data_IF_948922785433
#
_entry.id   IF_948922785433
#
_cell.length_a   1.000
_cell.length_b   1.000
_cell.length_c   1.000
_cell.angle_alpha   90.00
_cell.angle_beta   90.00
_cell.angle_gamma   90.00
#
_symmetry.space_group_name_H-M   'P 1'
#
loop_
_entity.id
_entity.type
_entity.pdbx_description
1 polymer ?
#
# COMPACT_ATOMS: atom_id res chain seq x y z
N UNK A 1 0.21 3.31 5.45
CA UNK A 1 0.84 2.25 5.75
C UNK A 1 2.16 2.22 6.91
N UNK A 2 2.08 1.82 7.92
CA UNK A 2 3.45 2.51 8.48
C UNK A 2 4.44 1.42 8.03
N UNK A 3 5.60 1.73 8.36
CA UNK A 3 6.73 0.69 8.31
C UNK A 3 6.34 -0.82 9.63
N UNK A 4 6.15 -0.68 10.72
CA UNK A 4 5.32 -1.97 11.52
C UNK A 4 4.44 -2.78 10.94
N UNK A 5 3.30 -1.85 10.29
CA UNK A 5 2.42 -2.71 9.53
C UNK A 5 3.10 -3.60 7.97
N UNK A 6 3.86 -3.00 7.34
CA UNK A 6 4.60 -3.56 6.65
C UNK A 6 5.17 -4.84 7.25
N UNK A 7 6.29 -5.04 8.13
CA UNK A 7 6.92 -5.89 9.15
C UNK A 7 5.89 -6.92 9.18
N UNK A 8 4.98 -6.95 9.70
CA UNK A 8 4.03 -7.45 10.41
C UNK A 8 3.10 -8.28 9.46
N UNK A 9 2.69 -7.95 7.79
CA UNK A 9 2.59 -8.56 7.02
C UNK A 9 3.45 -9.33 6.45
N UNK A 10 4.93 -8.97 6.42
CA UNK A 10 6.25 -10.09 6.03
C UNK A 10 6.11 -11.09 7.07
N UNK A 11 5.81 -10.98 8.21
CA UNK A 11 5.84 -12.21 8.99
C UNK A 11 5.29 -13.14 9.14
N UNK A 12 3.69 -12.57 8.96
CA UNK A 12 2.35 -13.36 8.90
C UNK A 12 2.90 -14.25 7.49
N UNK A 13 3.07 -13.08 6.49
CA UNK A 13 3.72 -14.44 4.79
C UNK A 13 4.20 -15.68 4.83
N UNK A 14 5.55 -15.02 5.98
CA UNK A 14 6.68 -15.96 6.05
C UNK A 14 6.41 -17.34 7.02
N UNK A 15 5.40 -16.83 8.42
CA UNK A 15 4.64 -18.18 8.49
C UNK A 15 3.53 -19.08 7.94
N UNK A 16 3.04 -18.40 7.13
CA UNK A 16 2.27 -18.93 5.89
C UNK A 16 3.10 -19.86 5.25
N UNK A 17 4.08 -19.84 4.66
CA UNK A 17 4.88 -20.27 3.35
C UNK A 17 5.84 -21.55 4.51
N UNK A 18 6.04 -20.84 5.66
CA UNK A 18 6.74 -22.24 6.58
C UNK A 18 5.50 -23.43 6.86
N UNK A 19 4.80 -22.74 7.07
CA UNK A 19 3.59 -23.78 7.79
C UNK A 19 3.29 -24.94 6.27
N UNK A 20 3.27 -24.45 5.15
CA UNK A 20 3.07 -24.71 3.84
C UNK A 20 4.46 -25.72 3.05
N UNK A 21 5.44 -25.21 3.52
CA UNK A 21 6.52 -26.12 3.65
C UNK A 21 7.24 -27.65 4.53
N UNK A 22 6.68 -27.18 5.63
CA UNK A 22 6.62 -27.68 7.09
C UNK A 22 6.38 -29.56 6.77
N UNK A 23 7.36 -30.61 6.10
CA UNK A 23 7.28 -32.02 6.10
C UNK A 23 6.44 -32.39 7.46
N UNK A 24 6.97 -31.87 8.49
CA UNK A 24 6.45 -32.33 9.68
C UNK A 24 5.18 -31.96 10.16
N UNK A 25 4.50 -31.06 9.77
CA UNK A 25 3.55 -30.66 9.74
C UNK A 25 2.19 -31.23 8.46
N UNK A 26 2.42 -31.48 7.38
CA UNK A 26 1.75 -31.92 6.64
C UNK A 26 1.39 -33.62 6.86
N UNK A 27 0.95 -33.97 8.05
CA UNK A 27 0.51 -35.39 8.19
C UNK A 27 -0.84 -35.52 7.55
N UNK A 28 -1.01 -36.54 6.73
CA UNK A 28 -1.41 -37.33 5.60
C UNK A 28 -2.17 -36.69 4.69
N UNK A 29 -2.02 -35.08 4.90
CA UNK A 29 -2.57 -34.10 3.73
C UNK A 29 -1.64 -32.79 3.16
N UNK A 30 -1.73 -33.79 2.02
CA UNK A 30 -0.16 -33.23 0.97
C UNK A 30 -0.61 -31.50 0.85
N UNK A 31 -0.37 -31.00 1.85
CA UNK A 31 -0.55 -29.22 1.14
C UNK A 31 0.37 -28.53 0.25
N UNK A 32 -0.55 -28.37 -0.91
CA UNK A 32 -0.12 -27.72 -2.30
C UNK A 32 0.28 -26.17 -2.13
N UNK A 33 1.78 -26.26 -2.22
CA UNK A 33 1.83 -24.29 -2.13
C UNK A 33 1.08 -23.89 -3.42
N UNK A 34 0.79 -22.30 -3.04
CA UNK A 34 0.10 -21.56 -4.33
C UNK A 34 1.50 -21.20 -4.57
N UNK A 35 1.11 -20.43 -6.34
CA UNK A 35 2.20 -20.02 -6.91
C UNK A 35 3.19 -18.98 -5.97
N UNK A 36 2.47 -18.20 -5.43
CA UNK A 36 3.17 -16.97 -4.77
C UNK A 36 4.10 -17.51 -3.42
N UNK A 37 3.58 -18.52 -3.01
CA UNK A 37 4.51 -19.30 -1.37
C UNK A 37 5.48 -19.80 -2.07
N UNK A 38 5.59 -20.58 -3.61
CA UNK A 38 6.53 -21.43 -4.38
C UNK A 38 7.62 -19.82 -4.73
N UNK A 39 7.40 -18.91 -5.14
CA UNK A 39 7.86 -18.00 -5.73
C UNK A 39 8.84 -17.04 -4.35
N UNK A 40 7.59 -17.00 -3.56
CA UNK A 40 8.46 -16.14 -1.98
C UNK A 40 9.56 -17.34 -0.90
N UNK A 41 9.11 -18.40 -1.11
CA UNK A 41 10.30 -19.58 -0.60
C UNK A 41 11.50 -19.42 -1.51
N UNK A 42 11.61 -19.26 -3.02
CA UNK A 42 12.45 -19.41 -3.89
C UNK A 42 13.64 -18.47 -3.64
N UNK A 43 12.51 -17.21 -3.87
CA UNK A 43 13.32 -15.87 -3.12
C UNK A 43 14.04 -16.08 -1.64
N UNK A 44 13.33 -16.43 -0.88
CA UNK A 44 14.01 -16.79 0.91
C UNK A 44 14.85 -17.24 0.62
N UNK A 45 14.81 -18.87 0.13
CA UNK A 45 15.66 -19.69 0.46
C UNK A 45 16.95 -19.69 -0.78
N UNK A 46 16.97 -18.38 -1.45
CA UNK A 46 18.15 -17.95 -2.22
C UNK A 46 18.51 -19.59 -2.85
N UNK A 47 17.80 -20.17 -3.43
CA UNK A 47 17.37 -21.79 -4.49
C UNK A 47 17.65 -21.53 -6.06
N UNK A 48 16.41 -20.45 -6.22
CA UNK A 48 16.40 -20.08 -7.62
C UNK A 48 16.93 -19.48 -7.99
N UNK A 49 18.22 -17.86 -7.45
CA UNK A 49 18.96 -17.27 -8.04
C UNK A 49 20.39 -17.46 -7.44
N UNK A 50 20.71 -18.05 -8.21
CA UNK A 50 22.09 -17.76 -8.13
C UNK A 50 22.89 -16.52 -8.04
N UNK A 51 23.41 -16.35 -6.68
CA UNK A 51 24.01 -15.59 -6.04
C UNK A 51 23.55 -14.28 -5.69
N UNK A 52 22.44 -13.85 -4.51
CA UNK A 52 22.22 -12.72 -3.81
C UNK A 52 20.57 -12.49 -4.39
N UNK A 53 20.56 -12.23 -3.07
CA UNK A 53 19.09 -11.20 -3.22
C UNK A 53 18.92 -10.52 -4.62
N UNK A 54 18.13 -10.15 -4.70
CA UNK A 54 17.67 -9.44 -6.18
C UNK A 54 17.78 -8.02 -6.02
N UNK A 55 17.91 -7.15 -5.00
CA UNK A 55 18.23 -6.15 -4.55
C UNK A 55 19.43 -5.48 -4.54
N UNK A 56 20.03 -6.84 -3.97
CA UNK A 56 22.01 -6.82 -3.95
C UNK A 56 22.76 -6.93 -4.97
N UNK A 57 22.05 -7.97 -6.03
CA UNK A 57 22.87 -8.22 -7.15
C UNK A 57 22.95 -6.75 -7.72
N UNK A 58 21.86 -5.98 -8.20
CA UNK A 58 21.59 -4.82 -9.02
C UNK A 58 22.44 -3.90 -8.87
N UNK A 59 23.18 -3.69 -7.55
CA UNK A 59 23.68 -2.19 -6.67
C UNK A 59 24.94 -2.56 -6.93
N UNK A 60 25.77 -1.96 -7.80
CA UNK A 60 27.18 -2.02 -8.32
C UNK A 60 27.87 -1.37 -6.80
N UNK A 61 28.84 -2.46 -6.38
CA UNK A 61 29.58 -2.13 -5.02
C UNK A 61 29.53 -3.09 -3.95
N UNK A 62 27.79 -3.62 -3.95
CA UNK A 62 27.49 -4.03 -2.94
C UNK A 62 27.92 -5.81 -2.88
N UNK A 63 28.81 -5.44 -1.85
CA UNK A 63 29.51 -7.13 -1.35
C UNK A 63 28.72 -7.80 -0.58
N UNK A 64 28.08 -8.80 -0.55
CA UNK A 64 27.68 -9.99 0.63
C UNK A 64 28.49 -10.04 1.38
N UNK A 65 28.61 -9.27 2.54
CA UNK A 65 29.07 -10.11 4.11
C UNK A 65 28.25 -11.21 4.25
N UNK A 66 28.72 -12.67 3.66
CA UNK A 66 28.51 -14.11 4.01
C UNK A 66 29.30 -14.09 5.52
N UNK A 67 28.27 -14.22 6.83
CA UNK A 67 28.89 -15.08 7.96
C UNK A 67 28.79 -16.48 7.60
N UNK A 68 30.48 -16.53 7.59
CA UNK A 68 31.00 -17.66 7.74
C UNK A 68 30.48 -18.31 8.94
N UNK A 69 29.63 -19.15 9.20
CA UNK A 69 29.60 -20.51 10.16
C UNK A 69 30.90 -21.13 10.94
N UNK A 70 31.33 -20.37 12.34
CA UNK A 70 32.39 -21.34 13.04
C UNK A 70 31.89 -22.69 13.41
N UNK A 71 32.05 -23.75 12.96
CA UNK A 71 31.88 -25.00 13.37
C UNK A 71 31.50 -25.04 14.83
N UNK A 72 30.56 -25.65 15.56
CA UNK A 72 30.40 -26.04 16.42
C UNK A 72 31.38 -26.23 17.96
N UNK A 73 31.26 -25.44 19.15
CA UNK A 73 31.61 -25.60 20.21
C UNK A 73 30.28 -25.03 21.34
N UNK A 74 30.34 -26.03 21.77
CA UNK A 74 29.47 -26.31 23.51
C UNK A 74 29.64 -25.08 24.34
N UNK A 75 28.76 -24.46 24.66
CA UNK A 75 28.63 -23.55 26.07
C UNK A 75 26.91 -23.23 26.58
N UNK A 76 26.97 -24.05 27.34
CA UNK A 76 26.23 -24.17 28.27
C UNK A 76 26.01 -22.44 29.06
N UNK A 77 24.82 -21.98 28.69
CA UNK A 77 24.40 -21.06 29.97
C UNK A 77 23.16 -20.86 29.99
N UNK A 78 22.19 -21.73 30.97
CA UNK A 78 20.75 -21.60 31.21
C UNK A 78 20.67 -20.69 31.64
N UNK A 79 19.85 -19.92 31.54
CA UNK A 79 19.58 -18.33 31.49
C UNK A 79 17.96 -18.51 31.62
N UNK A 80 16.74 -19.36 32.54
CA UNK A 80 15.44 -19.67 32.49
C UNK A 80 14.67 -18.18 32.48
N UNK A 81 14.49 -17.47 31.05
CA UNK A 81 13.93 -17.02 31.04
C UNK A 81 12.05 -17.10 30.92
N UNK A 82 11.23 -16.54 32.14
CA UNK A 82 10.26 -17.04 32.23
C UNK A 82 9.00 -17.00 31.20
N UNK A 83 8.21 -18.21 31.02
CA UNK A 83 7.46 -17.94 29.94
C UNK A 83 6.62 -16.39 29.43
N UNK A 84 6.25 -15.96 28.28
CA UNK A 84 5.79 -14.95 28.05
C UNK A 84 4.04 -14.40 28.39
N UNK A 85 3.55 -14.05 29.17
CA UNK A 85 2.58 -14.23 29.66
C UNK A 85 1.63 -13.69 28.48
N UNK A 86 0.96 -15.34 28.37
CA UNK A 86 -0.25 -15.08 27.12
C UNK A 86 -1.39 -13.67 27.58
N UNK A 87 -0.98 -12.89 26.70
CA UNK A 87 -1.84 -11.39 26.15
C UNK A 87 -3.22 -12.12 26.04
N UNK A 88 -4.15 -12.21 27.11
CA UNK A 88 -5.56 -11.86 26.87
C UNK A 88 -6.10 -11.73 25.92
N UNK A 89 -6.64 -12.08 24.21
CA UNK A 89 -7.58 -11.90 23.57
C UNK A 89 -8.58 -10.56 23.87
N UNK A 90 -7.96 -9.45 23.23
CA UNK A 90 -9.14 -8.38 23.61
C UNK A 90 -10.29 -8.98 22.77
N UNK A 91 -11.51 -9.20 23.89
CA UNK A 91 -12.91 -9.62 23.33
C UNK A 91 -12.87 -7.91 22.07
N UNK A 92 -13.38 -8.26 21.11
CA UNK A 92 -13.74 -7.67 19.88
C UNK A 92 -14.86 -7.30 20.89
N UNK A 93 -15.49 -6.15 21.36
CA UNK A 93 -16.70 -5.60 21.62
C UNK A 93 -18.13 -5.98 20.39
N UNK A 94 -18.83 -6.73 20.16
CA UNK A 94 -20.06 -6.54 19.49
C UNK A 94 -20.10 -5.25 18.85
N UNK A 95 -19.75 -4.87 17.98
CA UNK A 95 -20.27 -3.45 17.01
C UNK A 95 -21.52 -3.63 16.84
N UNK A 96 -22.48 -3.35 17.41
CA UNK A 96 -23.62 -2.97 17.23
C UNK A 96 -23.93 -2.90 15.76
N UNK A 97 -24.36 -3.74 15.00
CA UNK A 97 -24.56 -3.50 13.61
C UNK A 97 -25.83 -2.93 13.33
N UNK A 98 -25.98 -1.86 13.09
CA UNK A 98 -27.16 -0.78 12.53
C UNK A 98 -27.66 -1.51 11.70
N UNK A 99 -28.81 -1.58 11.93
CA UNK A 99 -30.30 -2.42 11.58
C UNK A 99 -30.14 -2.20 9.90
N UNK A 100 -29.83 -1.00 9.35
CA UNK A 100 -29.63 -1.08 7.87
C UNK A 100 -28.76 -2.06 6.98
N UNK A 101 -27.43 -2.73 7.63
CA UNK A 101 -26.50 -3.43 7.25
C UNK A 101 -26.90 -4.85 7.73
N UNK A 102 -28.25 -5.45 8.50
CA UNK A 102 -28.17 -6.53 8.68
C UNK A 102 -29.05 -7.77 7.30
N UNK A 103 -28.23 -8.70 7.18
CA UNK A 103 -28.33 -9.55 5.88
C UNK A 103 -27.38 -9.24 4.59
N UNK A 104 -26.82 -8.27 4.49
CA UNK A 104 -25.71 -8.09 3.20
C UNK A 104 -24.43 -8.86 4.10
N UNK A 105 -23.83 -10.01 2.98
CA UNK A 105 -22.80 -10.01 2.91
C UNK A 105 -21.16 -9.32 2.93
N UNK A 106 -19.95 -9.67 3.92
CA UNK A 106 -19.43 -8.71 3.50
C UNK A 106 -18.51 -8.22 2.32
N UNK A 107 -19.03 -9.66 1.31
CA UNK A 107 -18.58 -8.95 -0.14
C UNK A 107 -19.57 -7.77 -0.82
N UNK A 108 -20.87 -8.17 -0.28
CA UNK A 108 -21.63 -6.82 -0.70
C UNK A 108 -21.59 -5.50 -0.39
N UNK A 109 -21.02 -5.07 1.22
CA UNK A 109 -20.93 -4.08 1.59
C UNK A 109 -19.88 -3.87 1.31
N UNK A 110 -18.75 -4.39 0.68
CA UNK A 110 -17.45 -3.65 0.03
C UNK A 110 -17.72 -3.48 -1.84
N UNK A 111 -18.94 -3.64 -2.22
CA UNK A 111 -18.97 -3.58 -3.88
C UNK A 111 -20.01 -1.88 -3.10
N UNK A 112 -20.71 -2.43 -2.28
CA UNK A 112 -21.17 -0.79 -2.15
C UNK A 112 -20.37 0.35 -1.92
N UNK A 113 -19.57 0.07 -1.05
CA UNK A 113 -18.78 1.17 -0.95
C UNK A 113 -17.72 1.87 -2.02
N UNK A 114 -17.35 0.75 -2.63
CA UNK A 114 -17.12 0.92 -4.15
C UNK A 114 -17.30 1.89 -5.10
N UNK A 115 -19.05 1.69 -4.99
CA UNK A 115 -19.57 1.78 -5.97
C UNK A 115 -19.72 3.85 -5.53
N UNK A 116 -20.28 3.61 -3.98
CA UNK A 116 -20.46 5.52 -3.61
C UNK A 116 -19.07 5.93 -3.76
N UNK A 117 -17.74 5.90 -3.67
CA UNK A 117 -16.38 5.82 -3.75
C UNK A 117 -16.55 6.58 -4.86
N UNK A 118 -16.74 5.75 -6.58
CA UNK A 118 -16.86 5.85 -7.71
C UNK A 118 -17.64 7.06 -8.29
N UNK A 119 -19.11 6.99 -7.39
CA UNK A 119 -20.01 8.27 -7.69
C UNK A 119 -19.52 9.21 -7.33
N UNK A 120 -18.70 9.41 -5.70
CA UNK A 120 -18.11 10.73 -5.25
C UNK A 120 -17.04 11.38 -5.97
N UNK A 121 -16.07 10.14 -6.77
CA UNK A 121 -14.85 10.67 -7.50
C UNK A 121 -15.69 11.40 -9.08
N UNK A 122 -16.50 10.63 -9.25
CA UNK A 122 -17.46 11.28 -10.75
C UNK A 122 -17.76 12.71 -10.19
N UNK A 123 -18.56 12.89 -8.94
CA UNK A 123 -19.22 13.68 -9.01
C UNK A 123 -18.45 15.08 -8.53
N UNK A 124 -16.62 14.62 -8.18
CA UNK A 124 -15.80 15.61 -8.12
C UNK A 124 -15.65 16.36 -9.33
N UNK A 125 -15.30 15.32 -9.93
CA UNK A 125 -14.47 15.35 -11.56
C UNK A 125 -15.83 16.27 -12.60
N UNK A 126 -16.73 16.10 -12.28
CA UNK A 126 -17.72 17.01 -12.72
C UNK A 126 -17.51 18.46 -12.51
N UNK A 127 -17.52 18.64 -11.42
CA UNK A 127 -18.06 19.74 -10.40
C UNK A 127 -16.06 20.64 -11.20
N UNK A 128 -15.25 19.77 -10.89
CA UNK A 128 -14.23 20.56 -11.51
C UNK A 128 -13.91 21.08 -12.81
N UNK A 129 -14.64 20.27 -13.90
CA UNK A 129 -14.82 20.64 -14.93
C UNK A 129 -15.63 21.91 -15.32
N UNK A 130 -16.76 22.01 -14.46
CA UNK A 130 -17.51 23.37 -14.63
C UNK A 130 -17.08 24.19 -14.45
N UNK A 131 -15.98 23.98 -12.84
CA UNK A 131 -15.33 25.62 -12.65
C UNK A 131 -13.95 25.83 -13.47
N UNK A 132 -13.42 25.28 -13.78
CA UNK A 132 -12.37 25.33 -15.39
C UNK A 132 -13.46 25.71 -16.07
N UNK A 133 -14.57 25.52 -16.48
CA UNK A 133 -15.06 26.30 -17.95
C UNK A 133 -15.57 27.68 -17.40
N UNK A 134 -16.17 27.84 -16.42
CA UNK A 134 -16.20 29.25 -15.94
C UNK A 134 -15.43 29.84 -15.85
N UNK A 135 -13.84 29.57 -15.55
CA UNK A 135 -13.16 30.64 -15.20
C UNK A 135 -12.49 30.97 -17.00
N UNK A 136 -12.56 30.05 -17.47
CA UNK A 136 -12.18 30.21 -18.86
C UNK A 136 -12.90 31.00 -20.11
N UNK A 137 -14.01 31.09 -19.54
CA UNK A 137 -15.51 31.89 -19.78
C UNK A 137 -14.95 33.47 -19.21
N UNK A 138 -14.66 33.56 -18.13
CA UNK A 138 -14.26 35.02 -17.60
C UNK A 138 -12.83 35.59 -18.23
N UNK A 139 -12.09 34.61 -18.17
CA UNK A 139 -10.52 35.04 -18.67
C UNK A 139 -10.97 35.79 -20.31
N UNK A 140 -12.25 35.02 -20.75
CA UNK A 140 -12.30 35.44 -22.42
C UNK A 140 -13.19 36.68 -22.58
N UNK A 141 -14.28 36.89 -21.66
CA UNK A 141 -14.74 38.13 -20.90
C UNK A 141 -13.48 39.34 -20.98
N UNK A 142 -12.65 39.02 -20.04
CA UNK A 142 -12.21 40.29 -19.98
C UNK A 142 -10.91 40.70 -20.65
N UNK A 143 -10.45 40.00 -21.84
CA UNK A 143 -9.75 39.96 -22.90
C UNK A 143 -10.40 40.75 -23.63
N UNK A 144 -11.85 39.80 -24.16
CA UNK A 144 -12.73 40.77 -25.00
C UNK A 144 -12.96 42.04 -24.60
N UNK A 145 -12.98 42.50 -23.14
CA UNK A 145 -13.61 44.51 -22.91
C UNK A 145 -11.82 44.74 -23.25
N UNK A 146 -10.62 44.61 -23.06
CA UNK A 146 -9.67 45.39 -23.11
C UNK A 146 -9.04 45.57 -24.70
N UNK A 147 -9.76 44.62 -25.74
CA UNK A 147 -9.48 45.00 -27.07
C UNK A 147 -10.50 46.08 -27.92
N UNK A 148 -11.41 46.65 -26.89
CA UNK A 148 -12.25 47.55 -27.61
C UNK A 148 -11.77 48.91 -26.76
N UNK A 149 -11.11 49.32 -26.01
CA UNK A 149 -10.43 50.41 -25.56
C UNK A 149 -9.41 51.18 -26.38
N UNK A 150 -10.27 51.71 -27.49
CA UNK A 150 -9.27 52.18 -28.64
C UNK A 150 -9.03 53.73 -27.74
N UNK A 151 -7.48 54.25 -27.20
CA UNK A 151 -6.78 55.03 -26.65
C UNK A 151 -7.68 56.03 -27.50
N UNK A 152 -8.50 57.09 -26.53
CA UNK A 152 -8.52 58.49 -26.65
C UNK A 152 -7.99 58.92 -27.47
N UNK A 153 -7.85 59.83 -28.57
CA UNK A 153 -6.92 60.79 -29.45
C UNK A 153 -6.58 61.89 -28.15
N UNK A 154 -4.70 61.64 -28.00
CA UNK A 154 -4.35 62.86 -27.57
C UNK A 154 -4.74 64.30 -28.21
N UNK A 155 -5.96 65.20 -27.52
CA UNK A 155 -5.58 66.30 -27.34
C UNK A 155 -4.10 67.52 -27.31
N UNK A 156 -3.66 67.42 -28.24
CA UNK A 156 -2.49 68.21 -28.09
C UNK A 156 -2.92 69.66 -27.85
N UNK A 157 -3.19 70.12 -26.68
CA UNK A 157 -3.32 71.24 -26.24
C UNK A 157 -1.77 71.97 -26.29
N UNK A 158 -1.23 72.28 -27.67
CA UNK A 158 -0.52 73.48 -28.01
C UNK A 158 -0.87 74.97 -28.27
N UNK A 159 -1.60 75.69 -27.72
CA UNK A 159 -1.85 77.12 -28.29
C UNK A 159 -1.50 77.77 -27.28
N UNK A 160 -0.23 78.47 -27.69
CA UNK A 160 -0.04 80.08 -27.06
C UNK A 160 -0.47 80.20 -25.86
#
# INVERSE_FOLDING_TARGET
>A
MTVKQVMKKLNNMKTKVKEATDLKKTGNKKIVPTDWQKKFYAIWNNEEVQGANPVLYKAPGAVTSGYSMPSTSKSSNSTLLSPPEKKKKLQITKIKERDEFQGYSLQHLQRMCLIQQIQADCAQESAAIEMKEYYQLKINQENSIVLYTEPLPVVNNNDD
#
